data_IF_454574855911
#
_entry.id   IF_454574855911
#
_cell.length_a   1.000
_cell.length_b   1.000
_cell.length_c   1.000
_cell.angle_alpha   90.00
_cell.angle_beta   90.00
_cell.angle_gamma   90.00
#
_symmetry.space_group_name_H-M   'P 1'
#
loop_
_entity.id
_entity.type
_entity.pdbx_description
1 polymer ?
#
# COMPACT_ATOMS: atom_id res chain seq x y z
N UNK A 1 -15.14 24.05 6.19
CA UNK A 1 -16.23 23.25 6.80
C UNK A 1 -15.25 22.40 7.36
N UNK A 2 -15.39 22.24 8.95
CA UNK A 2 -15.00 21.26 9.30
C UNK A 2 -16.13 20.11 10.15
N UNK A 3 -15.89 19.13 9.59
CA UNK A 3 -16.48 18.22 9.90
C UNK A 3 -16.17 17.20 11.84
N UNK A 4 -16.52 17.70 12.37
CA UNK A 4 -16.23 16.81 13.71
C UNK A 4 -17.46 15.55 14.00
N UNK A 5 -16.48 13.79 14.23
CA UNK A 5 -16.86 12.66 14.50
C UNK A 5 -16.88 12.80 15.68
N UNK A 6 -18.06 12.08 16.44
CA UNK A 6 -18.07 11.39 17.46
C UNK A 6 -18.13 9.94 17.61
N UNK A 7 -16.93 9.18 17.65
CA UNK A 7 -16.66 7.53 18.03
C UNK A 7 -15.77 7.23 17.44
N UNK A 8 -14.92 6.22 18.13
CA UNK A 8 -13.87 5.51 18.11
C UNK A 8 -13.27 5.54 16.66
N UNK A 9 -12.35 6.49 16.20
CA UNK A 9 -12.23 6.32 15.03
C UNK A 9 -11.03 4.87 14.28
N UNK A 10 -11.43 3.94 13.96
CA UNK A 10 -11.04 2.77 13.06
C UNK A 10 -9.67 3.35 12.05
N UNK A 11 -9.18 2.09 11.97
CA UNK A 11 -8.40 2.41 10.74
C UNK A 11 -8.61 2.85 9.62
N UNK A 12 -9.82 2.35 8.67
CA UNK A 12 -10.67 2.53 7.69
C UNK A 12 -11.03 3.70 8.23
N UNK A 13 -12.01 4.42 8.94
CA UNK A 13 -12.06 5.73 9.22
C UNK A 13 -11.07 6.62 9.14
N UNK A 14 -9.89 6.26 9.25
CA UNK A 14 -9.04 7.00 9.34
C UNK A 14 -7.93 7.34 8.61
N UNK A 15 -8.19 6.07 7.58
CA UNK A 15 -7.99 6.19 6.20
C UNK A 15 -8.90 7.25 5.03
N UNK A 16 -9.94 7.06 5.61
CA UNK A 16 -10.92 7.85 4.77
C UNK A 16 -10.77 9.40 5.58
N UNK A 17 -10.41 9.44 6.31
CA UNK A 17 -10.33 10.93 6.88
C UNK A 17 -8.96 11.35 6.46
N UNK A 18 -7.65 10.64 6.06
CA UNK A 18 -6.74 11.26 5.52
C UNK A 18 -7.06 11.59 3.94
N UNK A 19 -7.85 10.11 3.14
CA UNK A 19 -8.69 10.59 2.10
C UNK A 19 -9.02 11.72 1.58
N UNK A 20 -9.69 12.25 2.32
CA UNK A 20 -10.21 13.32 2.41
C UNK A 20 -9.73 15.10 2.58
N UNK A 21 -8.55 14.46 3.25
CA UNK A 21 -7.54 15.99 3.78
C UNK A 21 -6.62 16.54 2.56
N UNK A 22 -6.12 15.96 1.88
CA UNK A 22 -5.23 15.83 1.00
C UNK A 22 -5.84 15.61 -0.74
N UNK A 23 -6.13 16.66 -1.03
CA UNK A 23 -6.80 17.02 -2.20
C UNK A 23 -6.08 16.74 -3.57
N UNK A 24 -6.21 15.71 -3.94
CA UNK A 24 -5.87 14.79 -5.33
C UNK A 24 -6.90 13.96 -5.69
N UNK A 25 -7.81 14.33 -5.98
CA UNK A 25 -9.36 13.80 -6.70
C UNK A 25 -8.78 13.10 -7.93
N UNK A 26 -7.56 13.09 -8.77
CA UNK A 26 -7.09 12.31 -9.78
C UNK A 26 -6.66 10.87 -9.90
N UNK A 27 -6.52 10.42 -8.82
CA UNK A 27 -5.52 9.36 -8.66
C UNK A 27 -5.81 8.23 -7.49
N UNK A 28 -6.92 8.31 -7.20
CA UNK A 28 -7.94 7.84 -6.76
C UNK A 28 -8.69 6.65 -6.87
N UNK A 29 -9.40 7.36 -8.91
CA UNK A 29 -10.00 6.19 -9.51
C UNK A 29 -8.70 4.88 -10.36
N UNK A 30 -7.85 5.49 -10.28
CA UNK A 30 -6.53 4.92 -11.07
C UNK A 30 -6.01 3.34 -9.94
N UNK A 31 -5.96 3.77 -9.02
CA UNK A 31 -5.79 2.91 -7.89
C UNK A 31 -6.63 1.83 -6.99
N UNK A 32 -8.20 1.91 -7.73
CA UNK A 32 -8.87 1.37 -7.15
C UNK A 32 -8.64 -0.34 -7.89
N UNK A 33 -8.11 -0.80 -9.01
CA UNK A 33 -7.88 -1.99 -9.56
C UNK A 33 -6.88 -2.68 -8.71
N UNK A 34 -5.70 -1.62 -8.31
CA UNK A 34 -4.79 -2.75 -7.16
C UNK A 34 -5.47 -2.91 -6.00
N UNK A 35 -6.39 -1.96 -5.47
CA UNK A 35 -7.00 -2.15 -4.20
C UNK A 35 -7.86 -3.56 -3.98
N UNK A 36 -8.39 -3.90 -5.04
CA UNK A 36 -8.80 -5.16 -5.27
C UNK A 36 -7.88 -6.04 -5.52
N UNK A 37 -7.00 -5.91 -5.79
CA UNK A 37 -5.86 -7.39 -5.72
C UNK A 37 -5.92 -7.64 -4.60
N UNK A 38 -5.85 -8.95 -4.13
CA UNK A 38 -5.85 -9.95 -3.19
C UNK A 38 -4.82 -10.96 -3.44
N UNK A 39 -4.15 -11.26 -2.47
CA UNK A 39 -3.65 -12.46 -2.42
C UNK A 39 -4.59 -14.04 -2.60
N UNK A 40 -5.65 -14.03 -2.02
CA UNK A 40 -6.44 -15.20 -2.05
C UNK A 40 -6.41 -16.30 -2.07
N UNK A 41 -5.18 -16.73 -1.22
CA UNK A 41 -4.32 -18.08 -1.58
C UNK A 41 -3.13 -18.46 -2.36
N UNK A 42 -3.17 -17.51 -3.38
CA UNK A 42 -2.08 -17.34 -4.31
C UNK A 42 -0.81 -17.48 -4.26
N UNK A 43 0.21 -18.22 -4.16
CA UNK A 43 1.74 -17.62 -4.09
C UNK A 43 2.24 -16.04 -3.77
N UNK A 44 2.91 -15.75 -3.01
CA UNK A 44 3.26 -14.52 -2.65
C UNK A 44 3.97 -13.79 -3.60
N UNK A 45 4.81 -14.86 -4.45
CA UNK A 45 5.34 -14.18 -6.13
C UNK A 45 4.47 -13.94 -6.89
N UNK A 46 3.64 -14.57 -7.31
CA UNK A 46 2.21 -14.57 -8.34
C UNK A 46 1.48 -12.99 -7.84
N UNK A 47 1.26 -12.87 -6.61
CA UNK A 47 0.19 -11.41 -5.96
C UNK A 47 1.34 -10.49 -6.14
N UNK A 48 2.30 -10.58 -5.79
CA UNK A 48 3.08 -9.35 -5.56
C UNK A 48 3.53 -8.82 -7.26
N UNK A 49 3.37 -10.16 -8.33
CA UNK A 49 3.89 -9.58 -9.61
C UNK A 49 2.55 -9.15 -10.25
N UNK A 50 1.62 -9.64 -9.79
CA UNK A 50 0.12 -8.56 -10.29
C UNK A 50 0.01 -7.05 -10.10
N UNK A 51 0.64 -7.11 -8.75
CA UNK A 51 0.44 -5.57 -8.18
C UNK A 51 1.54 -4.81 -8.99
N UNK A 52 2.26 -5.15 -9.20
CA UNK A 52 3.77 -4.58 -9.82
C UNK A 52 3.35 -4.51 -11.61
N UNK A 53 2.88 -5.18 -11.93
CA UNK A 53 2.09 -5.08 -13.26
C UNK A 53 1.03 -3.89 -12.96
N UNK A 54 0.15 -3.81 -12.45
CA UNK A 54 -1.01 -2.80 -12.09
C UNK A 54 -0.24 -1.66 -12.03
N UNK A 55 0.72 -1.27 -11.03
CA UNK A 55 1.56 0.21 -10.97
C UNK A 55 2.10 0.23 -12.29
N UNK A 56 2.63 -0.65 -12.81
CA UNK A 56 3.56 -0.06 -13.93
C UNK A 56 2.69 0.37 -15.26
N UNK A 57 1.46 0.04 -15.27
CA UNK A 57 0.57 0.39 -16.15
C UNK A 57 -0.06 2.00 -15.80
N UNK A 58 -0.30 1.72 -14.37
CA UNK A 58 -0.53 2.77 -13.68
C UNK A 58 0.25 4.19 -13.97
N UNK A 59 2.08 3.60 -13.43
CA UNK A 59 2.87 4.99 -13.80
C UNK A 59 3.18 4.82 -15.17
N UNK A 60 2.59 3.95 -16.47
CA UNK A 60 2.87 4.61 -17.69
C UNK A 60 1.49 5.64 -18.29
N UNK A 61 0.68 5.36 -17.44
CA UNK A 61 -0.68 5.90 -17.67
C UNK A 61 -0.57 8.14 -17.02
N UNK A 62 0.04 7.91 -15.77
CA UNK A 62 -0.15 8.82 -15.49
C UNK A 62 1.16 10.03 -15.85
N UNK A 63 1.03 10.68 -16.62
CA UNK A 63 1.86 11.28 -17.38
C UNK A 63 1.96 13.06 -16.61
N UNK A 64 1.76 13.00 -15.10
CA UNK A 64 1.77 14.49 -15.00
C UNK A 64 2.91 14.54 -14.63
N UNK A 65 2.85 16.21 -15.05
CA UNK A 65 3.77 17.31 -15.40
C UNK A 65 4.07 17.95 -14.50
N UNK A 66 4.58 17.42 -13.35
CA UNK A 66 5.43 18.64 -12.05
C UNK A 66 6.57 19.14 -12.48
N UNK A 67 6.66 20.24 -11.89
CA UNK A 67 7.81 20.67 -12.73
C UNK A 67 8.89 21.66 -11.19
N UNK A 68 8.09 21.23 -9.68
CA UNK A 68 8.95 21.64 -8.58
C UNK A 68 9.27 20.54 -8.46
N UNK A 69 10.86 20.35 -7.93
CA UNK A 69 11.44 18.96 -7.30
C UNK A 69 11.28 18.54 -6.20
N UNK A 70 10.67 19.49 -5.33
CA UNK A 70 10.39 19.18 -4.17
C UNK A 70 9.23 18.43 -3.97
N UNK A 71 7.96 19.41 -4.72
CA UNK A 71 6.50 18.35 -4.79
C UNK A 71 6.90 17.09 -5.58
N UNK A 72 7.62 16.72 -6.69
CA UNK A 72 8.11 16.05 -7.03
C UNK A 72 8.32 14.65 -5.95
N UNK A 73 9.61 14.94 -4.90
CA UNK A 73 9.72 14.11 -3.94
C UNK A 73 8.99 13.96 -3.19
N UNK A 74 8.02 14.59 -2.95
CA UNK A 74 6.65 14.43 -1.90
C UNK A 74 5.56 13.57 -2.41
N UNK A 75 5.41 13.55 -3.78
CA UNK A 75 4.36 12.56 -4.63
C UNK A 75 5.12 11.67 -4.66
N UNK A 76 6.30 10.97 -5.05
CA UNK A 76 6.42 9.83 -4.86
C UNK A 76 6.23 9.12 -3.77
N UNK A 77 6.89 9.82 -2.82
CA UNK A 77 7.06 9.16 -1.34
C UNK A 77 5.68 8.90 -0.96
N UNK A 78 4.55 9.60 -1.19
CA UNK A 78 3.26 9.86 -1.44
C UNK A 78 2.83 8.03 -2.23
N UNK A 79 3.28 7.92 -3.25
CA UNK A 79 2.72 6.91 -4.78
C UNK A 79 3.53 5.50 -4.19
N UNK A 80 4.82 5.59 -3.27
CA UNK A 80 5.28 4.68 -2.86
C UNK A 80 4.24 3.87 -1.03
N UNK A 81 3.79 4.89 -0.56
CA UNK A 81 3.74 4.54 1.09
C UNK A 81 2.14 4.10 0.14
N UNK A 82 1.34 4.49 -0.31
CA UNK A 82 0.19 4.10 -0.59
C UNK A 82 0.46 2.58 -1.48
N UNK A 83 1.34 2.30 -2.35
CA UNK A 83 1.81 0.90 -2.73
C UNK A 83 1.92 0.28 -2.14
N UNK A 84 2.87 0.10 -0.51
CA UNK A 84 2.95 -0.89 0.87
C UNK A 84 1.96 -0.56 1.11
N UNK A 85 1.15 0.24 1.35
CA UNK A 85 -0.43 0.03 1.93
C UNK A 85 -1.59 -0.81 1.37
N UNK A 86 -1.50 -0.87 0.10
CA UNK A 86 -2.49 -1.70 -0.78
C UNK A 86 -1.75 -2.77 -1.26
N UNK A 87 -0.66 -3.47 -1.37
CA UNK A 87 0.03 -4.62 -0.54
C UNK A 87 -0.38 -5.38 0.43
N UNK A 88 0.19 -4.38 1.62
CA UNK A 88 -0.13 -4.93 2.63
C UNK A 88 -1.90 -5.64 3.11
N UNK A 89 -2.80 -4.78 2.68
CA UNK A 89 -4.09 -4.75 3.26
C UNK A 89 -4.67 -5.64 2.12
N UNK A 90 -3.85 -5.85 0.94
CA UNK A 90 -4.30 -7.24 0.17
C UNK A 90 -3.33 -8.88 0.58
N UNK A 91 -2.58 -8.57 1.45
CA UNK A 91 -2.15 -9.91 2.01
C UNK A 91 -3.38 -10.87 2.68
N UNK A 92 -2.76 -12.25 2.63
CA UNK A 92 -4.08 -13.40 3.50
C UNK A 92 -3.51 -12.98 5.24
N UNK A 93 -4.68 -13.49 5.37
CA UNK A 93 -4.64 -13.01 7.01
C UNK A 93 -3.31 -13.65 7.68
N UNK A 94 -3.23 -14.50 6.94
CA UNK A 94 -1.95 -15.23 7.48
C UNK A 94 -0.46 -14.29 8.08
N UNK A 95 -0.41 -13.20 6.99
CA UNK A 95 0.34 -11.95 7.38
C UNK A 95 0.03 -10.90 8.62
N UNK A 96 -1.02 -10.58 8.43
CA UNK A 96 -1.43 -9.03 9.72
C UNK A 96 -0.91 -9.21 10.86
N UNK A 97 0.21 -10.30 11.16
CA UNK A 97 0.94 -9.79 12.38
C UNK A 97 2.06 -9.28 12.38
N UNK A 98 2.84 -9.15 10.75
CA UNK A 98 4.20 -8.37 10.03
C UNK A 98 3.55 -7.18 9.88
N UNK A 99 2.42 -6.71 9.30
CA UNK A 99 2.23 -5.82 9.50
C UNK A 99 2.32 -4.75 9.62
N UNK A 100 1.49 -4.87 11.57
CA UNK A 100 1.96 -3.67 12.31
C UNK A 100 3.92 -3.42 12.70
N UNK A 101 4.65 -4.62 12.78
CA UNK A 101 5.88 -4.02 12.42
C UNK A 101 6.48 -3.49 11.10
N UNK A 102 5.68 -3.49 10.01
CA UNK A 102 6.71 -3.30 8.82
C UNK A 102 6.23 -1.95 8.82
N UNK A 103 4.77 -1.10 9.26
CA UNK A 103 4.52 -0.12 9.74
C UNK A 103 5.02 0.70 11.13
N UNK A 104 5.64 0.41 11.89
CA UNK A 104 6.40 0.89 12.76
C UNK A 104 8.18 1.19 12.06
N UNK A 105 7.92 0.67 11.17
CA UNK A 105 9.68 1.21 10.70
C UNK A 105 9.94 3.08 10.04
N UNK A 106 10.63 3.49 10.50
CA UNK A 106 10.65 4.42 9.85
C UNK A 106 12.48 5.22 9.20
N UNK A 107 12.28 5.38 8.06
CA UNK A 107 11.00 5.07 7.30
C UNK A 107 10.01 3.81 7.02
N UNK A 108 9.26 4.49 6.14
CA UNK A 108 8.53 2.85 5.98
C UNK A 108 9.00 2.25 5.10
N UNK A 109 9.21 1.34 4.35
CA UNK A 109 10.26 0.74 3.70
C UNK A 109 9.49 0.59 1.94
N UNK A 110 10.07 0.85 1.46
CA UNK A 110 9.63 0.44 -0.07
C UNK A 110 9.02 -0.67 -0.45
N UNK A 111 8.17 -0.45 -1.23
CA UNK A 111 6.99 -2.09 -2.28
C UNK A 111 8.13 -2.98 -2.27
N UNK A 112 9.36 -2.89 -2.80
CA UNK A 112 10.47 -4.10 -2.73
C UNK A 112 10.73 -4.60 -1.43
N UNK A 113 11.70 -3.80 -0.55
CA UNK A 113 11.78 -4.06 0.52
C UNK A 113 10.89 -4.54 1.82
N UNK A 114 9.05 -4.15 1.54
CA UNK A 114 8.23 -5.03 2.01
C UNK A 114 8.23 -5.98 1.75
N UNK A 115 7.72 -6.61 0.23
CA UNK A 115 7.49 -7.98 -0.41
C UNK A 115 8.70 -8.91 0.05
N UNK A 116 10.43 -8.46 0.23
CA UNK A 116 10.85 -9.39 0.81
C UNK A 116 11.14 -9.21 2.55
N UNK A 117 10.47 -8.54 3.30
CA UNK A 117 10.01 -8.94 4.83
C UNK A 117 8.91 -10.14 4.45
N UNK A 118 7.82 -10.00 3.88
CA UNK A 118 6.81 -10.55 3.80
C UNK A 118 7.56 -11.82 2.95
N UNK A 119 8.25 -11.90 2.56
CA UNK A 119 8.72 -13.48 1.98
C UNK A 119 9.88 -14.20 2.96
N UNK A 120 10.83 -13.29 3.88
CA UNK A 120 11.25 -14.01 4.32
C UNK A 120 10.63 -14.69 5.82
N UNK A 121 9.18 -13.88 6.28
CA UNK A 121 7.97 -14.28 7.13
C UNK A 121 7.44 -15.65 6.40
N UNK A 122 6.94 -15.41 4.92
CA UNK A 122 6.18 -16.53 4.78
C UNK A 122 7.37 -18.17 5.05
N UNK A 123 8.81 -17.94 4.64
CA UNK A 123 9.81 -18.95 5.11
C UNK A 123 9.40 -19.61 5.90
N UNK A 124 9.65 -18.71 7.28
CA UNK A 124 9.82 -18.80 8.27
C UNK A 124 8.80 -19.48 9.46
N UNK A 125 7.90 -19.37 8.33
CA UNK A 125 5.94 -19.87 9.05
C UNK A 125 6.17 -21.12 8.40
N UNK A 126 7.02 -21.43 7.18
CA UNK A 126 7.01 -22.87 6.39
C UNK A 126 7.76 -23.96 7.56
N UNK A 127 8.73 -23.61 7.81
CA UNK A 127 9.98 -24.28 8.75
C UNK A 127 8.69 -24.49 9.97
N UNK A 128 7.84 -23.68 10.47
CA UNK A 128 7.37 -24.41 12.21
C UNK A 128 6.29 -25.07 12.24
N UNK A 129 5.58 -24.83 10.30
CA UNK A 129 4.81 -25.82 10.35
C UNK A 129 4.58 -26.65 9.41
N UNK A 130 5.87 -27.54 9.07
CA UNK A 130 6.49 -28.06 8.74
C UNK A 130 7.12 -29.60 10.08
#
# INVERSE_FOLDING_TARGET
MAFTIHGPINYEMLFAILLAKFGVLFLQHSMMRAFFAKQNGKNLSTYYGELTDIFGELDHRDKAIMTCAHDIEIYRKSIQRQRVHIFLVGLDVEFEQIHGEILRKYPIPELEATYALIRRESVRRATINS
#
